data_IF_590920893479
#
_entry.id   IF_590920893479
#
_cell.length_a   1.000
_cell.length_b   1.000
_cell.length_c   1.000
_cell.angle_alpha   90.00
_cell.angle_beta   90.00
_cell.angle_gamma   90.00
#
_symmetry.space_group_name_H-M   'P 1'
#
loop_
_entity.id
_entity.type
_entity.pdbx_description
1 polymer ?
#
# COMPACT_ATOMS: atom_id res chain seq x y z
N UNK A 1 7.19 -16.15 7.79
CA UNK A 1 5.82 -16.38 7.83
C UNK A 1 5.06 -15.42 6.81
N UNK A 2 4.10 -15.94 6.63
CA UNK A 2 3.24 -15.34 5.58
C UNK A 2 2.65 -14.08 6.07
N UNK A 3 3.03 -12.64 5.08
CA UNK A 3 2.26 -11.42 5.66
C UNK A 3 0.90 -11.20 4.31
N UNK A 4 -0.30 -11.17 5.43
CA UNK A 4 -1.69 -11.18 4.61
C UNK A 4 -1.57 -9.57 4.41
N UNK A 5 -0.84 -9.25 3.06
CA UNK A 5 -1.71 -7.70 2.89
C UNK A 5 -3.36 -7.78 1.90
N UNK A 6 -4.24 -6.50 1.80
CA UNK A 6 -5.23 -6.39 1.52
C UNK A 6 -5.01 -5.67 0.13
N UNK A 7 -3.76 -5.29 -0.47
CA UNK A 7 -3.60 -4.75 -1.91
C UNK A 7 -1.95 -4.79 -1.71
N UNK A 8 -1.22 -4.72 -2.91
CA UNK A 8 0.14 -4.25 -3.23
C UNK A 8 0.11 -3.33 -4.51
N UNK A 9 0.87 -2.15 -3.72
CA UNK A 9 1.34 -1.02 -4.87
C UNK A 9 2.63 -1.64 -5.69
N UNK A 10 2.14 -1.43 -6.83
CA UNK A 10 3.77 -1.93 -7.74
C UNK A 10 4.30 -1.22 -8.69
N UNK A 11 5.95 -0.24 -7.62
CA UNK A 11 6.13 0.60 -8.62
C UNK A 11 6.14 1.95 -7.08
N UNK A 12 7.38 2.49 -7.08
CA UNK A 12 7.62 3.40 -6.05
C UNK A 12 7.88 4.77 -7.07
N UNK A 13 7.00 5.41 -7.96
CA UNK A 13 6.76 6.31 -8.18
C UNK A 13 5.62 7.21 -6.98
N UNK A 14 5.69 8.73 -7.75
CA UNK A 14 5.19 9.98 -6.64
C UNK A 14 3.40 9.18 -6.30
N UNK A 15 2.96 9.28 -7.03
CA UNK A 15 1.32 8.80 -7.40
C UNK A 15 1.27 7.21 -6.47
N UNK A 16 2.09 6.21 -6.66
CA UNK A 16 2.11 5.30 -5.91
C UNK A 16 2.13 4.97 -4.83
N UNK A 17 3.27 6.10 -4.21
CA UNK A 17 3.65 6.06 -2.57
C UNK A 17 2.44 7.45 -2.08
N UNK A 18 2.05 8.03 -2.92
CA UNK A 18 0.63 8.68 -2.19
C UNK A 18 -0.66 7.65 -1.90
N UNK A 19 -0.82 7.11 -2.78
CA UNK A 19 -1.61 5.97 -3.07
C UNK A 19 -1.59 5.42 -1.84
N UNK A 20 -0.69 4.54 -2.07
CA UNK A 20 -0.11 3.81 -0.50
C UNK A 20 -0.07 4.22 1.00
N UNK A 21 -0.06 5.29 1.03
CA UNK A 21 -0.14 6.07 2.06
C UNK A 21 -1.64 6.68 2.64
N UNK A 22 -2.10 6.55 1.27
CA UNK A 22 -3.89 7.20 1.64
C UNK A 22 -4.69 5.89 2.04
N UNK A 23 -4.12 4.61 1.43
CA UNK A 23 -4.64 3.75 1.50
C UNK A 23 -4.32 3.05 3.25
N UNK A 24 -2.61 3.11 3.32
CA UNK A 24 -2.64 2.76 5.07
C UNK A 24 -3.51 3.20 5.88
N UNK A 25 -3.53 5.05 5.41
CA UNK A 25 -4.06 5.85 6.33
C UNK A 25 -5.89 5.29 6.84
N UNK A 26 -5.90 4.84 5.67
CA UNK A 26 -7.77 4.56 5.71
C UNK A 26 -7.84 2.82 6.40
N UNK A 27 -6.50 2.72 7.22
CA UNK A 27 -6.71 1.43 7.25
C UNK A 27 -5.94 -0.19 6.74
N UNK A 28 -5.99 -0.01 5.36
CA UNK A 28 -5.11 -1.05 4.28
C UNK A 28 -4.08 -1.14 4.44
N UNK A 29 -4.42 -2.67 5.00
CA UNK A 29 -2.40 -3.25 4.31
C UNK A 29 -1.99 -3.65 3.08
N UNK A 30 -1.41 -2.56 2.97
CA UNK A 30 -0.61 -2.40 1.44
C UNK A 30 0.86 -2.99 1.84
N UNK A 31 1.19 -3.56 0.65
CA UNK A 31 2.81 -4.05 0.19
C UNK A 31 3.03 -3.21 -0.64
#
# INVERSE_FOLDING_TARGET
MSASYDLIVVGGGHNGLVTAAYLARAGVKVL
#
